data_IF_867896542379
#
_entry.id   IF_867896542379
#
_cell.length_a   1.000
_cell.length_b   1.000
_cell.length_c   1.000
_cell.angle_alpha   90.00
_cell.angle_beta   90.00
_cell.angle_gamma   90.00
#
_symmetry.space_group_name_H-M   'P 1'
#
loop_
_entity.id
_entity.type
_entity.pdbx_description
1 polymer ?
#
# COMPACT_ATOMS: atom_id res chain seq x y z
N UNK A 1 18.78 18.33 11.39
CA UNK A 1 17.37 18.94 11.80
C UNK A 1 16.29 17.68 12.62
N UNK A 2 15.87 16.72 11.95
CA UNK A 2 15.34 15.67 12.63
C UNK A 2 15.87 15.24 14.19
N UNK A 3 17.57 14.70 13.78
CA UNK A 3 18.08 14.77 15.38
C UNK A 3 17.89 15.70 16.39
N UNK A 4 17.50 17.03 16.32
CA UNK A 4 17.01 18.01 17.11
C UNK A 4 15.66 18.23 17.49
N UNK A 5 14.65 17.53 16.08
CA UNK A 5 13.30 18.43 16.36
C UNK A 5 12.17 17.17 16.46
N UNK A 6 12.63 15.58 16.00
CA UNK A 6 11.68 14.64 16.34
C UNK A 6 11.94 14.90 15.11
N UNK A 7 10.27 13.88 14.68
CA UNK A 7 9.45 13.62 13.26
C UNK A 7 8.75 12.53 12.95
N UNK A 8 8.35 12.30 12.40
CA UNK A 8 7.90 10.83 11.38
C UNK A 8 8.18 10.86 9.90
N UNK A 9 8.45 9.50 9.54
CA UNK A 9 9.28 9.04 7.99
C UNK A 9 7.69 8.10 7.91
N UNK A 10 7.14 7.77 6.71
CA UNK A 10 6.68 6.64 5.93
C UNK A 10 7.63 6.19 4.71
N UNK A 11 7.79 5.04 5.02
CA UNK A 11 8.69 4.33 3.52
C UNK A 11 7.23 3.31 2.90
N UNK A 12 7.21 4.14 1.44
CA UNK A 12 5.82 3.29 0.59
C UNK A 12 7.03 1.61 0.33
N UNK A 13 6.03 0.89 0.30
CA UNK A 13 6.90 -0.45 -0.17
C UNK A 13 5.41 -1.09 -1.30
N UNK A 14 5.70 -2.00 -1.02
CA UNK A 14 4.46 -2.79 -1.70
C UNK A 14 4.14 -3.85 -0.94
N UNK A 15 3.32 -4.58 -1.32
CA UNK A 15 2.63 -6.36 -0.88
C UNK A 15 3.73 -6.97 -1.81
N UNK A 16 4.86 -7.53 -0.60
CA UNK A 16 5.91 -8.00 -0.96
C UNK A 16 5.92 -9.62 -0.27
N UNK A 17 4.65 -9.76 0.79
CA UNK A 17 4.39 -11.34 1.01
C UNK A 17 4.11 -12.44 0.09
N UNK A 18 4.32 -13.65 0.16
CA UNK A 18 4.69 -14.93 -0.78
C UNK A 18 5.72 -14.86 -2.35
N UNK A 19 6.39 -13.33 -2.10
CA UNK A 19 7.27 -13.18 -2.95
C UNK A 19 6.20 -12.89 -3.98
N UNK A 20 7.44 -12.15 -5.15
CA UNK A 20 6.83 -11.35 -6.42
C UNK A 20 7.18 -11.48 -7.51
N UNK A 21 7.18 -12.72 -8.11
CA UNK A 21 7.17 -13.06 -9.34
C UNK A 21 7.20 -12.29 -10.83
N UNK A 22 8.05 -12.18 -11.57
CA UNK A 22 8.37 -11.18 -12.77
C UNK A 22 8.85 -10.32 -12.43
N UNK A 23 9.12 -9.67 -10.98
CA UNK A 23 9.48 -8.32 -10.21
C UNK A 23 10.54 -8.78 -8.94
N UNK A 24 10.98 -9.82 -9.23
CA UNK A 24 11.81 -10.28 -8.17
C UNK A 24 13.06 -8.75 -7.68
N UNK A 25 13.42 -7.76 -8.46
CA UNK A 25 14.75 -6.64 -8.18
C UNK A 25 13.97 -6.09 -7.30
N UNK A 26 12.04 -5.83 -7.61
CA UNK A 26 11.32 -4.43 -7.03
C UNK A 26 11.22 -5.51 -5.76
N UNK A 27 11.15 -6.63 -5.44
CA UNK A 27 10.56 -7.19 -4.31
C UNK A 27 12.04 -7.55 -3.16
N UNK A 28 12.83 -7.67 -3.92
CA UNK A 28 14.07 -7.51 -3.42
C UNK A 28 14.85 -5.61 -2.89
N UNK A 29 14.26 -4.58 -2.90
CA UNK A 29 14.24 -3.51 -3.15
C UNK A 29 13.51 -2.92 -2.07
N UNK A 30 11.99 -3.99 -1.94
CA UNK A 30 11.06 -3.09 -0.87
C UNK A 30 11.53 -4.13 0.30
N UNK A 31 11.79 -5.26 -0.10
CA UNK A 31 12.02 -6.47 1.59
C UNK A 31 13.29 -5.36 2.58
N UNK A 32 14.27 -4.65 1.44
CA UNK A 32 15.46 -4.16 2.07
C UNK A 32 14.27 -2.54 2.50
N UNK A 33 14.18 -2.56 2.12
CA UNK A 33 13.28 -0.73 2.62
C UNK A 33 12.14 -1.70 4.20
N UNK A 34 11.56 -2.24 4.02
CA UNK A 34 10.76 -3.11 5.14
C UNK A 34 12.00 -3.32 6.63
N UNK A 35 13.50 -3.77 6.01
CA UNK A 35 14.33 -3.92 7.65
C UNK A 35 15.07 -2.20 7.71
N UNK A 36 15.22 -1.70 6.45
CA UNK A 36 15.77 -0.38 6.70
C UNK A 36 14.85 0.27 7.48
N UNK A 37 12.91 0.20 7.77
CA UNK A 37 12.04 0.72 8.60
C UNK A 37 12.39 0.85 9.67
N UNK A 38 12.42 -0.64 9.98
CA UNK A 38 12.41 -1.31 11.15
C UNK A 38 13.84 -0.89 12.30
N UNK A 39 15.06 -1.05 11.54
CA UNK A 39 16.32 -0.44 12.16
C UNK A 39 16.49 1.02 12.37
N UNK A 40 15.82 1.66 11.18
CA UNK A 40 15.95 3.40 11.66
C UNK A 40 15.05 3.62 13.08
N UNK A 41 13.81 2.42 13.05
CA UNK A 41 12.82 2.83 13.79
C UNK A 41 13.77 2.67 15.51
N UNK A 42 14.16 1.94 15.43
CA UNK A 42 14.91 1.78 16.33
C UNK A 42 16.06 2.50 16.92
N UNK A 43 17.37 3.25 15.61
CA UNK A 43 18.43 3.67 15.96
C UNK A 43 17.94 5.44 16.21
N UNK A 44 16.68 5.80 15.72
CA UNK A 44 16.41 7.12 15.75
C UNK A 44 15.40 7.52 16.59
N UNK A 45 14.77 6.44 17.32
CA UNK A 45 13.72 6.83 18.73
C UNK A 45 13.89 7.63 19.84
N UNK A 46 15.43 8.17 20.37
CA UNK A 46 16.35 8.61 21.40
C UNK A 46 16.11 10.24 20.55
N UNK A 47 16.26 10.30 19.36
CA UNK A 47 15.95 11.49 18.73
C UNK A 47 14.14 12.21 18.83
N UNK A 48 13.22 10.87 19.15
CA UNK A 48 12.16 11.24 18.92
C UNK A 48 10.96 11.44 17.26
N UNK A 49 12.23 10.22 16.11
CA UNK A 49 11.66 10.03 15.41
C UNK A 49 10.66 8.57 15.01
N UNK A 50 9.75 8.71 14.36
CA UNK A 50 9.48 7.62 14.26
C UNK A 50 9.50 6.92 12.69
N UNK A 51 9.51 6.08 12.35
CA UNK A 51 9.79 5.42 11.20
C UNK A 51 8.67 4.55 10.86
N UNK A 52 8.42 4.38 10.04
CA UNK A 52 6.94 3.21 9.42
C UNK A 52 6.77 2.76 7.98
N UNK A 53 6.67 1.89 7.61
CA UNK A 53 6.06 1.68 6.33
C UNK A 53 4.98 1.45 6.13
N UNK A 54 4.48 1.29 4.66
CA UNK A 54 3.49 1.79 4.40
C UNK A 54 3.31 0.30 3.15
N UNK A 55 2.29 -0.42 2.62
CA UNK A 55 2.43 -1.33 1.71
C UNK A 55 1.44 -1.41 0.91
N UNK A 56 1.14 -0.89 -0.06
CA UNK A 56 -0.27 -0.56 -1.09
C UNK A 56 -0.17 -2.00 -1.57
N UNK A 57 -1.48 -2.44 -1.52
CA UNK A 57 -1.81 -3.50 -2.24
C UNK A 57 -2.46 -3.08 -3.92
N UNK A 58 -3.20 -3.51 -4.71
CA UNK A 58 -3.29 -3.15 -6.15
C UNK A 58 -3.92 -1.60 -6.23
N UNK A 59 -3.68 -0.70 -6.50
CA UNK A 59 -4.08 0.78 -6.09
C UNK A 59 -4.17 0.95 -7.47
N UNK A 60 -5.84 1.58 -7.91
CA UNK A 60 -6.26 2.58 -8.76
C UNK A 60 -5.72 3.75 -8.80
N UNK A 61 -4.70 3.62 -9.96
CA UNK A 61 -3.92 5.26 -10.28
C UNK A 61 -3.49 5.39 -11.32
N UNK A 62 -3.50 6.47 -11.54
CA UNK A 62 -3.36 7.14 -13.28
C UNK A 62 -2.05 6.29 -13.61
N UNK A 63 -0.96 5.23 -12.86
CA UNK A 63 0.31 4.36 -12.99
C UNK A 63 -0.60 3.59 -13.88
N UNK A 64 -1.52 3.13 -14.06
CA UNK A 64 -2.04 1.73 -14.57
C UNK A 64 -2.26 2.18 -16.06
N UNK A 65 -2.30 3.68 -16.76
CA UNK A 65 -2.28 3.99 -18.07
C UNK A 65 -1.01 4.07 -18.60
N UNK A 66 0.11 3.63 -17.87
CA UNK A 66 1.31 3.92 -18.36
C UNK A 66 1.96 2.74 -18.95
N UNK A 67 1.17 1.53 -18.27
CA UNK A 67 1.42 0.01 -18.37
C UNK A 67 1.21 -0.46 -20.12
N UNK A 68 1.95 -1.68 -20.75
CA UNK A 68 1.41 -1.78 -21.84
C UNK A 68 0.62 -2.93 -21.77
N UNK A 69 -0.17 -2.71 -22.95
CA UNK A 69 -1.90 -3.20 -22.99
C UNK A 69 -2.07 -4.79 -22.62
N UNK A 70 -0.66 -5.50 -23.09
CA UNK A 70 -0.78 -7.05 -22.22
C UNK A 70 -1.04 -7.42 -20.65
N UNK A 71 -0.21 -5.79 -20.00
CA UNK A 71 0.08 -5.87 -18.66
C UNK A 71 -1.16 -5.12 -18.19
N UNK A 72 -2.04 -4.55 -18.68
CA UNK A 72 -3.20 -3.90 -18.38
C UNK A 72 -4.29 -5.03 -18.18
N UNK A 73 -4.66 -6.12 -19.37
CA UNK A 73 -5.36 -7.26 -19.38
C UNK A 73 -5.13 -7.84 -18.09
N UNK A 74 -3.89 -8.02 -17.65
CA UNK A 74 -3.28 -9.18 -16.10
C UNK A 74 -3.88 -8.06 -15.11
N UNK A 75 -3.90 -6.97 -15.26
CA UNK A 75 -4.00 -5.61 -13.75
C UNK A 75 -5.53 -6.05 -13.55
N UNK A 76 -6.39 -6.08 -14.79
CA UNK A 76 -8.03 -5.81 -14.71
C UNK A 76 -8.38 -7.03 -13.60
N UNK A 77 -7.60 -8.26 -13.65
CA UNK A 77 -8.28 -9.82 -13.30
C UNK A 77 -7.65 -9.54 -11.85
N UNK A 78 -6.89 -8.72 -11.24
CA UNK A 78 -6.57 -8.36 -9.69
C UNK A 78 -7.69 -8.53 -8.15
N UNK A 79 -8.46 -7.86 -8.88
CA UNK A 79 -9.21 -7.75 -8.05
C UNK A 79 -10.39 -9.24 -7.63
N UNK A 80 -10.43 -9.68 -8.41
CA UNK A 80 -10.81 -11.21 -8.30
C UNK A 80 -9.80 -12.02 -7.18
N UNK A 81 -8.95 -11.45 -6.96
CA UNK A 81 -7.95 -12.49 -6.13
C UNK A 81 -7.76 -11.77 -5.08
N UNK A 82 -8.43 -10.61 -4.78
CA UNK A 82 -8.77 -9.56 -3.47
C UNK A 82 -9.37 -9.73 -2.37
N UNK A 83 -9.23 -10.40 -1.04
CA UNK A 83 -10.80 -10.19 -0.57
C UNK A 83 -11.60 -9.25 -0.34
N UNK A 84 -11.28 -7.93 -0.71
CA UNK A 84 -12.48 -6.97 -0.91
C UNK A 84 -12.82 -6.86 -1.92
N UNK A 85 -12.38 -7.77 -2.86
CA UNK A 85 -12.90 -7.50 -4.79
C UNK A 85 -12.98 -6.34 -5.23
N UNK A 86 -11.95 -5.53 -4.75
CA UNK A 86 -12.04 -4.34 -5.88
C UNK A 86 -10.08 -4.08 -5.76
N UNK A 87 -10.15 -2.55 -6.48
CA UNK A 87 -8.68 -1.87 -6.10
C UNK A 87 -8.93 -1.32 -4.90
N UNK A 88 -7.81 -1.29 -4.51
CA UNK A 88 -7.59 0.44 -3.49
C UNK A 88 -7.48 1.77 -4.54
N UNK A 89 -7.75 2.84 -3.39
CA UNK A 89 -7.69 4.24 -4.39
C UNK A 89 -6.48 4.64 -3.64
N UNK A 90 -6.41 5.85 -4.17
CA UNK A 90 -4.90 6.92 -3.59
C UNK A 90 -5.69 7.33 -2.71
N UNK A 91 -7.15 7.49 -2.18
CA UNK A 91 -7.29 8.15 -0.77
C UNK A 91 -7.26 7.51 0.14
N UNK A 92 -7.51 6.02 -0.01
CA UNK A 92 -7.37 5.09 1.15
C UNK A 92 -5.78 4.92 1.57
N UNK A 93 -4.97 5.14 0.68
CA UNK A 93 -3.24 5.27 0.64
C UNK A 93 -2.77 6.33 1.64
N UNK A 94 -3.41 7.57 1.20
CA UNK A 94 -3.40 8.88 1.66
C UNK A 94 -3.99 8.96 3.12
N UNK A 95 -5.26 8.48 3.39
CA UNK A 95 -5.37 8.36 5.04
C UNK A 95 -4.43 7.42 6.22
N UNK A 96 -3.72 6.31 5.49
CA UNK A 96 -2.87 5.67 6.55
C UNK A 96 -1.69 6.29 6.35
N UNK A 97 -1.17 7.16 5.45
CA UNK A 97 0.32 7.88 5.25
C UNK A 97 -0.20 9.48 6.00
N UNK A 98 -1.59 9.74 6.46
CA UNK A 98 -1.64 10.68 6.91
C UNK A 98 -1.48 10.86 8.57
N UNK A 99 -2.45 9.32 8.79
CA UNK A 99 -2.58 8.79 10.29
C UNK A 99 -0.97 8.51 10.85
N UNK A 100 -0.38 8.00 9.78
CA UNK A 100 1.36 7.55 10.15
C UNK A 100 2.11 9.07 10.80
N UNK A 101 2.27 9.74 9.64
CA UNK A 101 2.87 11.03 10.28
C UNK A 101 2.52 12.08 11.02
N UNK A 102 0.60 11.65 11.49
CA UNK A 102 0.02 12.48 12.50
C UNK A 102 0.33 12.14 14.18
N UNK A 103 0.30 13.51 14.84
CA UNK A 103 0.40 12.94 16.34
C UNK A 103 -0.52 11.45 16.74
N UNK A 104 -1.13 11.18 16.20
CA UNK A 104 -1.92 9.88 16.70
C UNK A 104 -1.50 8.99 16.37
N UNK A 105 -0.59 8.71 15.86
CA UNK A 105 0.49 7.80 15.49
C UNK A 105 1.56 7.78 16.41
N UNK A 106 1.82 8.28 17.48
CA UNK A 106 2.89 8.74 18.24
C UNK A 106 3.52 7.73 19.29
N UNK A 107 2.83 6.46 19.28
CA UNK A 107 3.29 5.50 19.75
C UNK A 107 3.46 4.21 18.67
N UNK A 108 3.20 5.09 17.59
CA UNK A 108 3.73 3.72 16.29
C UNK A 108 4.98 3.62 15.78
N UNK A 109 5.88 3.28 16.01
CA UNK A 109 7.35 3.02 15.13
C UNK A 109 7.42 1.83 14.87
N UNK A 110 8.38 1.76 13.54
CA UNK A 110 8.73 0.45 13.20
C UNK A 110 8.11 -1.03 12.24
N UNK A 111 6.70 0.00 12.08
CA UNK A 111 5.97 -1.08 11.57
C UNK A 111 5.63 -1.32 10.32
N UNK A 112 5.16 -2.09 9.46
CA UNK A 112 4.51 -2.01 8.51
C UNK A 112 2.90 -1.46 8.42
N UNK A 113 2.15 -0.85 7.95
CA UNK A 113 0.82 -0.62 7.76
C UNK A 113 0.23 -1.43 6.00
N UNK A 114 -0.10 -2.24 6.26
CA UNK A 114 -0.84 -2.88 5.11
C UNK A 114 -1.95 -2.57 4.48
N UNK A 115 -2.20 -1.80 3.59
CA UNK A 115 -3.44 -1.52 2.80
C UNK A 115 -3.81 -1.95 1.40
N UNK A 116 -3.70 -3.04 1.63
CA UNK A 116 -4.04 -3.96 0.21
C UNK A 116 -5.15 -4.89 -0.02
N UNK A 117 -6.07 -4.73 1.17
CA UNK A 117 -7.85 -5.28 0.54
C UNK A 117 -7.52 -6.74 1.21
N UNK A 118 -6.60 -7.05 2.02
CA UNK A 118 -6.33 -8.46 2.51
C UNK A 118 -5.19 -9.21 1.54
N UNK A 119 -4.98 -9.13 0.06
CA UNK A 119 -4.21 -9.70 -0.77
C UNK A 119 -3.64 -10.75 0.07
N UNK A 120 -2.42 -10.58 1.05
CA UNK A 120 -1.69 -11.62 1.26
C UNK A 120 -2.29 -12.92 2.03
N UNK A 121 -3.37 -12.50 2.43
CA UNK A 121 -4.44 -13.55 3.45
C UNK A 121 -5.55 -14.36 2.62
N UNK A 122 -5.36 -14.19 1.26
CA UNK A 122 -5.92 -14.93 0.10
C UNK A 122 -5.63 -16.50 0.31
N UNK A 123 -5.97 -17.48 0.19
CA UNK A 123 -6.11 -18.75 0.19
C UNK A 123 -6.59 -18.99 -1.06
N UNK A 124 -6.11 -20.20 -1.59
CA UNK A 124 -6.71 -21.21 -3.11
C UNK A 124 -7.89 -21.72 -2.57
N UNK A 125 -7.82 -22.25 -1.52
CA UNK A 125 -8.88 -23.41 -0.74
C UNK A 125 -9.89 -22.49 -0.27
N UNK A 126 -10.08 -20.97 -0.36
CA UNK A 126 -11.18 -19.87 0.69
C UNK A 126 -11.63 -19.48 -1.06
N UNK A 127 -12.64 -20.11 -1.82
CA UNK A 127 -13.48 -19.72 -2.33
C UNK A 127 -13.74 -17.52 -2.33
N UNK A 128 -13.63 -16.72 -2.83
CA UNK A 128 -14.39 -15.59 -2.62
C UNK A 128 -15.15 -15.54 -2.87
N UNK A 129 -15.88 -14.82 -1.92
CA UNK A 129 -17.77 -14.64 -2.62
C UNK A 129 -17.98 -12.92 -3.06
N UNK A 130 -19.17 -12.62 -4.02
CA UNK A 130 -18.88 -11.61 -4.34
C UNK A 130 -18.83 -10.50 -3.37
N UNK A 131 -18.90 -9.03 -3.29
CA UNK A 131 -18.15 -8.23 -2.52
C UNK A 131 -19.95 -7.30 -2.82
N UNK A 132 -20.35 -6.87 -1.47
CA UNK A 132 -21.76 -6.80 -1.25
C UNK A 132 -21.56 -5.23 -0.90
N UNK A 133 -20.93 -4.96 0.21
CA UNK A 133 -20.69 -3.79 1.09
C UNK A 133 -19.47 -3.30 0.87
N UNK A 134 -18.44 -3.63 0.35
CA UNK A 134 -16.78 -2.99 0.18
C UNK A 134 -16.92 -1.23 -0.60
N UNK A 135 -17.46 -0.91 -0.32
CA UNK A 135 -17.36 1.24 -0.87
C UNK A 135 -15.79 1.61 -0.86
N UNK A 136 -15.67 1.90 -1.70
CA UNK A 136 -13.88 2.81 -1.82
C UNK A 136 -14.13 4.28 -1.18
N UNK A 137 -13.28 4.22 -0.58
CA UNK A 137 -13.04 5.74 -0.16
C UNK A 137 -12.59 7.20 -1.06
N UNK A 138 -13.38 7.75 -1.36
CA UNK A 138 -12.69 9.27 -2.40
C UNK A 138 -12.65 10.07 -1.62
N UNK A 139 -12.01 10.31 -0.98
CA UNK A 139 -12.23 11.47 -0.21
C UNK A 139 -11.18 12.71 -0.55
N UNK A 140 -10.11 11.90 -0.89
CA UNK A 140 -9.25 12.75 -1.89
C UNK A 140 -9.01 13.55 -2.55
N UNK A 141 -9.30 14.95 -2.96
CA UNK A 141 -9.95 16.00 -3.25
C UNK A 141 -9.10 15.96 -4.99
N UNK A 142 -7.57 15.01 -4.96
CA UNK A 142 -6.66 15.38 -6.59
C UNK A 142 -6.71 13.73 -6.79
N UNK A 143 -7.23 13.06 -6.33
CA UNK A 143 -7.76 11.61 -6.51
C UNK A 143 -8.54 11.26 -8.33
N UNK A 144 -7.84 10.71 -9.27
CA UNK A 144 -8.52 10.65 -10.14
C UNK A 144 -8.29 8.65 -10.93
N UNK A 145 -9.33 9.05 -10.95
CA UNK A 145 -9.43 7.53 -12.30
C UNK A 145 -8.54 7.49 -12.87
N UNK A 146 -7.89 6.14 -13.02
CA UNK A 146 -7.31 5.91 -14.50
C UNK A 146 -8.35 5.76 -15.62
N UNK A 147 -8.24 6.14 -16.58
CA UNK A 147 -8.62 5.33 -18.15
C UNK A 147 -8.91 4.11 -18.18
N UNK A 148 -7.80 3.42 -17.84
CA UNK A 148 -8.27 2.03 -17.70
C UNK A 148 -9.51 1.17 -17.12
N UNK A 149 -9.72 2.25 -16.43
CA UNK A 149 -11.13 1.73 -15.41
C UNK A 149 -12.47 2.77 -15.81
N UNK A 150 -12.41 3.74 -16.52
CA UNK A 150 -13.44 4.62 -17.02
C UNK A 150 -14.45 3.72 -17.80
N UNK A 151 -15.39 3.84 -17.11
CA UNK A 151 -17.07 3.33 -17.27
C UNK A 151 -17.20 1.63 -16.63
N UNK A 152 -15.97 1.31 -16.13
CA UNK A 152 -16.18 0.20 -15.13
C UNK A 152 -16.74 0.68 -13.75
N UNK A 153 -17.65 0.59 -13.31
CA UNK A 153 -18.51 0.72 -12.43
C UNK A 153 -19.29 -0.28 -11.94
#
# INVERSE_FOLDING_TARGET
WMSEHGGAIVNIIADIWNGWPEVAHSGAARGGMLTLTETAACEWAAAGVRVNSLAPGAIASSGFDTYPPEARAKILEFPASVPLQRFGTESEIAAGIVFLLSPAAAYITGICLRIDGGTPNARSFWKLEPSRNNVAFNGFHRSVTPQLLAGRS
#
